data_IF_312204694280
#
_entry.id   IF_312204694280
#
_cell.length_a   1.000
_cell.length_b   1.000
_cell.length_c   1.000
_cell.angle_alpha   90.00
_cell.angle_beta   90.00
_cell.angle_gamma   90.00
#
_symmetry.space_group_name_H-M   'P 1'
#
loop_
_entity.id
_entity.type
_entity.pdbx_description
1 polymer ?
#
# COMPACT_ATOMS: atom_id res chain seq x y z
N UNK A 1 -13.80 -14.44 23.98
CA UNK A 1 -12.57 -14.35 23.05
C UNK A 1 -12.12 -13.83 21.62
N UNK A 2 -12.97 -14.12 20.73
CA UNK A 2 -13.28 -13.53 19.63
C UNK A 2 -13.23 -12.32 19.73
N UNK A 3 -14.32 -11.19 20.41
CA UNK A 3 -14.02 -10.09 20.62
C UNK A 3 -12.63 -9.34 21.17
N UNK A 4 -12.09 -9.95 22.10
CA UNK A 4 -10.98 -9.15 22.21
C UNK A 4 -9.79 -9.04 21.27
N UNK A 5 -9.80 -10.40 20.60
CA UNK A 5 -8.59 -10.15 19.57
C UNK A 5 -8.79 -9.62 18.30
N UNK A 6 -10.22 -9.32 18.18
CA UNK A 6 -10.82 -8.19 17.24
C UNK A 6 -10.27 -6.83 17.54
N UNK A 7 -10.34 -6.47 18.79
CA UNK A 7 -10.44 -4.91 19.42
C UNK A 7 -8.65 -5.00 18.96
N UNK A 8 -7.57 -5.90 19.74
CA UNK A 8 -6.44 -5.91 19.61
C UNK A 8 -5.62 -5.59 18.35
N UNK A 9 -6.19 -6.78 17.30
CA UNK A 9 -5.79 -6.40 15.70
C UNK A 9 -6.09 -5.16 15.18
N UNK A 10 -7.52 -4.83 15.61
CA UNK A 10 -7.62 -3.58 14.76
C UNK A 10 -7.14 -2.07 15.74
N UNK A 11 -6.60 -1.94 17.06
CA UNK A 11 -5.46 -1.25 17.60
C UNK A 11 -4.44 -1.66 16.91
N UNK A 12 -4.08 -2.31 16.71
CA UNK A 12 -2.33 -2.55 15.79
C UNK A 12 -2.53 -2.18 14.44
N UNK A 13 -3.76 -2.49 13.78
CA UNK A 13 -3.63 -1.84 12.32
C UNK A 13 -3.78 -0.67 12.80
N UNK A 14 -4.37 0.72 13.48
CA UNK A 14 -4.85 1.68 13.28
C UNK A 14 -3.34 2.30 13.28
N UNK A 15 -2.67 1.54 14.63
CA UNK A 15 -0.94 2.13 14.93
C UNK A 15 0.22 1.78 13.75
N UNK A 16 -0.25 1.01 12.92
CA UNK A 16 0.73 0.10 11.98
C UNK A 16 0.35 1.34 10.80
N UNK A 17 -0.83 2.06 10.61
CA UNK A 17 -0.88 3.23 9.16
C UNK A 17 -1.00 4.36 9.64
N UNK A 18 -0.53 4.69 11.16
CA UNK A 18 -0.26 5.96 11.67
C UNK A 18 1.12 6.11 11.04
N UNK A 19 2.26 4.74 11.56
CA UNK A 19 3.70 5.12 10.97
C UNK A 19 4.10 4.55 9.63
N UNK A 20 3.06 4.08 9.52
CA UNK A 20 3.15 3.92 7.52
C UNK A 20 2.66 5.42 6.57
N UNK A 21 2.21 5.81 7.22
CA UNK A 21 1.59 7.11 6.75
C UNK A 21 2.77 8.28 6.63
N UNK A 22 4.01 8.35 7.69
CA UNK A 22 5.09 9.20 7.73
C UNK A 22 6.18 8.21 7.47
N UNK A 23 6.35 7.24 7.13
CA UNK A 23 6.93 6.40 5.90
C UNK A 23 6.18 6.43 4.29
N UNK A 24 5.50 6.24 3.93
CA UNK A 24 5.34 6.45 2.88
C UNK A 24 5.09 8.11 2.25
N UNK A 25 4.45 9.08 2.90
CA UNK A 25 4.78 10.25 3.40
C UNK A 25 6.39 11.18 2.77
N UNK A 26 7.68 10.18 3.56
CA UNK A 26 8.98 10.45 2.52
C UNK A 26 9.08 9.34 1.88
N UNK A 27 8.68 8.48 1.22
CA UNK A 27 9.04 7.81 -0.10
C UNK A 27 8.15 8.83 -1.20
N UNK A 28 7.05 8.77 -1.01
CA UNK A 28 6.12 9.84 -1.49
C UNK A 28 6.60 11.13 -2.29
N UNK A 29 7.47 11.94 -0.86
CA UNK A 29 8.21 13.53 -1.18
C UNK A 29 9.07 13.20 -2.23
N UNK A 30 10.11 12.46 -2.18
CA UNK A 30 11.62 11.76 -2.85
C UNK A 30 10.94 11.74 -4.16
N UNK A 31 9.87 10.68 -4.52
CA UNK A 31 9.33 10.51 -5.53
C UNK A 31 8.68 11.80 -6.28
N UNK A 32 8.02 12.10 -6.00
CA UNK A 32 7.47 13.60 -6.42
C UNK A 32 8.60 14.71 -6.73
N UNK A 33 9.71 14.94 -6.33
CA UNK A 33 11.12 15.24 -6.28
C UNK A 33 11.80 15.15 -7.64
N UNK A 34 11.48 14.36 -7.88
CA UNK A 34 11.98 13.22 -9.50
C UNK A 34 10.77 13.43 -10.66
N UNK A 35 9.69 14.47 -10.13
CA UNK A 35 8.24 14.58 -11.17
C UNK A 35 7.46 13.13 -11.43
N UNK A 36 7.75 12.56 -10.23
CA UNK A 36 6.84 11.11 -9.95
C UNK A 36 5.21 11.45 -9.80
N UNK A 37 4.35 11.17 -10.66
CA UNK A 37 2.94 11.56 -10.32
C UNK A 37 2.74 10.49 -9.16
N UNK A 38 3.01 11.01 -7.71
CA UNK A 38 2.56 9.88 -6.51
C UNK A 38 1.41 11.17 -5.66
N UNK A 39 0.26 9.55 -5.11
CA UNK A 39 -0.67 10.38 -3.94
C UNK A 39 -0.71 9.27 -3.37
N UNK A 40 -1.15 10.26 -1.78
CA UNK A 40 -1.64 9.14 -1.31
C UNK A 40 -2.80 9.44 -0.19
N UNK A 41 -3.24 8.09 -0.53
CA UNK A 41 -4.89 8.81 0.75
C UNK A 41 -4.92 7.69 2.26
N UNK A 42 -4.87 8.42 3.15
CA UNK A 42 -5.24 7.58 4.40
C UNK A 42 -6.46 8.11 5.13
N UNK A 43 -6.78 6.88 5.67
CA UNK A 43 -7.74 6.90 7.20
C UNK A 43 -7.13 6.26 8.50
N UNK A 44 -8.05 5.63 9.60
CA UNK A 44 -7.84 5.83 10.35
C UNK A 44 -7.35 4.42 10.57
N UNK A 45 -7.81 3.64 9.27
CA UNK A 45 -7.32 1.61 9.22
C UNK A 45 -7.25 1.60 8.23
N UNK A 46 -6.64 2.28 7.29
CA UNK A 46 -6.09 2.32 6.00
C UNK A 46 -4.96 3.29 5.55
N UNK A 47 -3.75 2.78 4.78
CA UNK A 47 -3.29 3.66 4.03
C UNK A 47 -2.88 3.26 2.43
N UNK A 48 -3.28 4.24 1.22
CA UNK A 48 -2.92 3.40 0.10
C UNK A 48 -1.84 5.09 -0.52
N UNK A 49 -1.18 4.44 -1.60
CA UNK A 49 -0.15 5.11 -1.59
C UNK A 49 -0.26 4.70 -3.02
N UNK A 50 -0.46 5.84 -4.18
CA UNK A 50 -0.96 5.46 -5.64
C UNK A 50 0.38 6.08 -6.63
N UNK A 51 0.78 5.56 -7.77
CA UNK A 51 1.66 5.86 -8.58
C UNK A 51 1.11 5.64 -9.97
N UNK A 52 1.37 6.95 -10.85
CA UNK A 52 0.58 6.97 -12.13
C UNK A 52 1.20 7.21 -13.23
N UNK A 53 1.21 6.11 -14.13
CA UNK A 53 2.10 5.73 -15.33
C UNK A 53 1.77 7.59 -16.34
N UNK A 54 2.56 7.67 -17.13
CA UNK A 54 2.07 8.43 -18.63
C UNK A 54 0.58 8.17 -19.07
N UNK A 55 0.23 7.15 -19.32
CA UNK A 55 -0.96 6.84 -20.05
C UNK A 55 -2.14 6.98 -19.25
N UNK A 56 -1.74 6.97 -18.10
CA UNK A 56 -3.36 7.94 -17.57
C UNK A 56 -3.57 6.12 -15.90
N UNK A 57 -2.85 5.04 -16.41
CA UNK A 57 -2.83 3.57 -15.58
C UNK A 57 -2.24 4.29 -14.43
N UNK A 58 -2.48 3.67 -13.14
CA UNK A 58 -1.70 3.86 -12.30
C UNK A 58 -1.79 2.23 -11.25
N UNK A 59 -0.41 2.10 -10.45
CA UNK A 59 -0.79 1.69 -9.69
C UNK A 59 -1.08 1.76 -8.37
N UNK A 60 -1.61 0.85 -7.21
CA UNK A 60 -1.94 0.81 -5.66
C UNK A 60 -1.16 0.57 -4.84
N UNK A 61 -0.66 0.69 -3.56
CA UNK A 61 -0.32 0.50 -2.36
C UNK A 61 -1.01 0.51 -1.41
N UNK A 62 -1.38 -0.84 -0.68
CA UNK A 62 -2.91 -0.52 0.45
C UNK A 62 -2.29 -0.99 1.61
N UNK A 63 -2.16 -0.34 2.65
CA UNK A 63 -2.32 -1.14 3.72
C UNK A 63 -3.40 -1.09 4.46
N UNK A 64 -4.29 -2.17 4.86
CA UNK A 64 -5.75 -1.59 5.65
C UNK A 64 -6.25 -3.20 5.54
N UNK A 65 -7.41 -3.35 6.06
CA UNK A 65 -8.13 -4.65 6.88
C UNK A 65 -8.64 -5.82 5.39
N UNK A 66 -8.42 -6.68 5.63
CA UNK A 66 -7.86 -7.60 4.64
C UNK A 66 -9.99 -8.31 4.54
N UNK A 67 -10.46 -8.65 3.68
CA UNK A 67 -11.85 -9.52 3.46
C UNK A 67 -11.79 -10.77 4.41
N UNK A 68 -10.68 -11.40 5.28
CA UNK A 68 -10.62 -12.19 6.19
C UNK A 68 -10.34 -11.66 7.74
N UNK A 69 -11.82 -11.78 8.19
CA UNK A 69 -12.24 -10.88 9.24
C UNK A 69 -11.19 -11.09 9.58
N UNK A 70 -10.98 -9.52 10.91
CA UNK A 70 -9.74 -9.22 11.58
C UNK A 70 -8.08 -9.48 12.13
N UNK A 71 -8.09 -9.65 10.28
CA UNK A 71 -6.23 -9.62 9.95
C UNK A 71 -6.48 -8.07 9.02
N UNK A 72 -5.00 -7.95 9.17
CA UNK A 72 -4.93 -6.52 7.96
C UNK A 72 -3.86 -7.17 7.27
N UNK A 73 -3.27 -6.51 6.21
CA UNK A 73 -2.59 -7.27 4.97
C UNK A 73 -2.23 -5.73 3.82
N UNK A 74 -1.78 -6.51 3.48
CA UNK A 74 -1.03 -5.18 2.25
C UNK A 74 -1.44 -6.07 0.41
N UNK A 75 -2.21 -5.13 0.11
CA UNK A 75 -2.63 -5.11 -1.27
C UNK A 75 -2.17 -4.73 -2.22
N UNK A 76 -1.81 -4.30 -3.22
CA UNK A 76 -1.41 -4.26 -4.80
C UNK A 76 -1.88 -3.77 -5.85
N UNK A 77 -2.79 -3.24 -6.57
CA UNK A 77 -3.40 -3.29 -7.61
C UNK A 77 -3.05 -2.13 -8.71
N UNK A 78 -3.38 -2.80 -9.91
CA UNK A 78 -2.87 -2.63 -11.18
C UNK A 78 -4.62 -1.99 -12.00
N UNK A 79 -4.54 -0.26 -11.86
CA UNK A 79 -5.80 0.00 -12.44
C UNK A 79 -5.38 0.92 -13.63
N UNK A 80 -6.33 0.28 -14.77
CA UNK A 80 -6.16 0.81 -15.99
C UNK A 80 -6.13 2.23 -16.30
N UNK A 81 -6.44 2.66 -17.41
CA UNK A 81 -6.56 4.65 -17.70
C UNK A 81 -8.39 4.29 -17.56
N UNK A 82 -9.39 3.29 -17.78
CA UNK A 82 -10.46 3.62 -17.53
C UNK A 82 -10.79 3.27 -16.18
N UNK A 83 -9.98 2.76 -15.53
CA UNK A 83 -10.44 2.95 -14.01
C UNK A 83 -10.73 1.52 -13.48
N UNK A 84 -10.52 0.31 -14.30
CA UNK A 84 -10.88 -0.90 -14.50
C UNK A 84 -9.52 -1.67 -13.68
N UNK A 85 -9.32 -2.45 -12.63
CA UNK A 85 -8.70 -3.18 -12.17
C UNK A 85 -8.59 -4.69 -12.70
N UNK A 86 -6.75 -4.56 -13.30
CA UNK A 86 -6.66 -5.18 -14.49
C UNK A 86 -5.35 -6.57 -13.63
N UNK A 87 -4.85 -6.47 -12.62
CA UNK A 87 -3.95 -7.33 -11.79
C UNK A 87 -4.87 -6.62 -10.09
N UNK A 88 -4.73 -7.47 -9.89
CA UNK A 88 -4.50 -7.38 -8.19
C UNK A 88 -3.83 -8.47 -7.56
N UNK A 89 -2.77 -8.10 -6.58
CA UNK A 89 -1.63 -8.87 -5.73
C UNK A 89 -2.05 -8.61 -4.39
N UNK A 90 -3.27 -9.70 -4.12
CA UNK A 90 -3.28 -9.46 -2.22
C UNK A 90 -2.19 -10.10 -1.98
N UNK A 91 -1.20 -10.02 -1.54
CA UNK A 91 -0.12 -10.48 -0.95
C UNK A 91 -1.24 -11.12 0.34
N UNK A 92 -1.54 -12.62 -0.23
CA UNK A 92 -2.08 -13.59 0.81
C UNK A 92 -1.38 -13.38 2.18
N UNK A 93 -0.56 -12.89 2.89
CA UNK A 93 -0.37 -13.09 4.02
C UNK A 93 -1.07 -11.57 4.79
N UNK A 94 -1.53 -12.19 5.42
CA UNK A 94 -2.49 -11.95 6.29
C UNK A 94 -1.97 -11.92 7.78
N UNK A 95 -1.84 -10.29 8.49
CA UNK A 95 -1.61 -10.36 9.78
C UNK A 95 -1.94 -10.11 10.75
N UNK A 96 -2.00 -10.51 11.75
CA UNK A 96 -2.28 -10.05 13.13
C UNK A 96 -1.66 -9.19 13.71
N UNK A 97 -1.83 -8.90 15.06
CA UNK A 97 -0.71 -8.19 16.19
C UNK A 97 0.29 -8.29 16.46
N UNK A 98 0.13 -10.30 16.13
CA UNK A 98 1.74 -10.91 16.42
C UNK A 98 2.45 -11.49 15.60
N UNK A 99 1.84 -10.79 14.24
CA UNK A 99 2.89 -11.55 13.31
C UNK A 99 3.12 -10.30 12.02
N UNK A 100 2.69 -9.34 12.58
CA UNK A 100 3.03 -7.99 11.96
C UNK A 100 4.07 -7.02 12.82
N UNK A 101 5.21 -6.37 11.72
CA UNK A 101 5.93 -5.94 11.97
C UNK A 101 6.36 -4.46 10.90
N UNK A 102 7.08 -3.69 11.55
CA UNK A 102 6.56 -2.34 10.61
C UNK A 102 7.93 -2.54 9.40
N UNK A 103 9.17 -3.27 9.45
CA UNK A 103 9.99 -3.36 8.41
C UNK A 103 9.08 -4.62 7.70
N UNK A 104 8.42 -5.17 7.02
CA UNK A 104 7.36 -5.74 6.45
C UNK A 104 6.76 -4.91 5.42
N UNK A 105 6.26 -3.57 5.93
CA UNK A 105 5.30 -2.30 5.36
C UNK A 105 6.43 -1.79 4.78
N UNK A 106 7.71 -1.74 5.13
CA UNK A 106 9.02 -0.85 4.74
C UNK A 106 9.32 -1.91 3.33
N UNK A 107 10.01 -2.95 3.51
CA UNK A 107 10.36 -3.89 2.39
C UNK A 107 9.23 -3.95 1.30
N UNK A 108 7.82 -4.17 1.63
CA UNK A 108 7.26 -4.07 0.00
C UNK A 108 7.18 -3.00 -0.48
N UNK A 109 6.49 -1.81 0.68
CA UNK A 109 6.81 -0.66 -0.13
C UNK A 109 8.31 0.05 -1.18
N UNK A 110 9.28 -0.63 -0.62
CA UNK A 110 10.63 -0.45 -1.12
C UNK A 110 10.52 -0.99 -2.80
N UNK A 111 9.79 -2.61 -2.68
CA UNK A 111 9.65 -3.40 -3.44
C UNK A 111 8.34 -2.64 -4.54
N UNK A 112 7.35 -1.95 -4.39
CA UNK A 112 5.98 -1.38 -4.94
C UNK A 112 6.86 -0.65 -5.96
N UNK A 113 7.24 0.46 -4.92
CA UNK A 113 8.22 1.67 -5.67
C UNK A 113 9.42 0.97 -6.89
N UNK A 114 10.53 0.45 -6.78
CA UNK A 114 11.15 -0.11 -7.41
C UNK A 114 10.55 -0.84 -8.65
N UNK A 115 9.62 -1.85 -8.55
CA UNK A 115 8.67 -2.45 -9.69
C UNK A 115 8.38 -1.62 -10.60
N UNK A 116 7.38 -0.28 -9.82
CA UNK A 116 6.66 0.42 -10.51
C UNK A 116 7.54 1.49 -11.50
N UNK A 117 8.84 2.03 -10.97
CA UNK A 117 9.85 2.46 -11.74
C UNK A 117 10.69 1.94 -12.71
N UNK A 118 11.10 0.67 -12.61
CA UNK A 118 11.14 -0.42 -13.37
C UNK A 118 10.34 -0.59 -14.84
N UNK A 119 8.90 -0.72 -14.39
CA UNK A 119 7.88 -0.80 -15.28
C UNK A 119 7.91 0.58 -16.13
N UNK A 120 7.72 2.04 -15.74
CA UNK A 120 7.45 2.53 -16.17
C UNK A 120 8.73 3.26 -17.17
N UNK A 121 9.91 3.22 -16.90
CA UNK A 121 11.18 3.39 -17.76
C UNK A 121 11.22 1.91 -18.90
N UNK A 122 10.74 0.96 -19.04
CA UNK A 122 10.21 0.21 -20.11
C UNK A 122 9.36 0.54 -21.25
N UNK A 123 7.91 1.15 -20.36
CA UNK A 123 6.76 1.70 -20.64
C UNK A 123 6.43 2.36 -21.51
N UNK A 124 7.66 3.77 -21.45
CA UNK A 124 7.34 5.55 -21.82
C UNK A 124 6.97 6.50 -21.00
N UNK A 125 7.59 5.94 -19.78
CA UNK A 125 8.31 6.76 -18.35
C UNK A 125 6.63 7.08 -17.59
N UNK A 126 7.00 7.98 -16.61
CA UNK A 126 6.10 8.51 -15.83
C UNK A 126 5.11 9.31 -16.12
#
# INVERSE_FOLDING_TARGET
MLKASTDKNLKALKEAVIRATLLAGNYAARLQERNLKVDIQNSDESITLSSTYRDGSHQTFTLGKTSRENLFGITVEDIDNNGDIVISLDDSHNYSSESWGDGIYEKQLRKFIEDFISYAERHGGF
#
